data_IF_381525224415
#
_entry.id   IF_381525224415
#
_cell.length_a   1.000
_cell.length_b   1.000
_cell.length_c   1.000
_cell.angle_alpha   90.00
_cell.angle_beta   90.00
_cell.angle_gamma   90.00
#
_symmetry.space_group_name_H-M   'P 1'
#
loop_
_entity.id
_entity.type
_entity.pdbx_description
1 polymer ?
#
# COMPACT_ATOMS: atom_id res chain seq x y z
N UNK A 1 -21.22 7.48 38.12
CA UNK A 1 -22.14 7.19 37.15
C UNK A 1 -21.44 7.28 36.20
N UNK A 2 -21.21 5.30 35.45
CA UNK A 2 -20.97 5.56 34.69
C UNK A 2 -22.09 5.60 33.07
N UNK A 3 -22.27 6.55 32.41
CA UNK A 3 -22.59 6.42 31.12
C UNK A 3 -22.15 4.94 30.37
N UNK A 4 -23.62 4.13 29.98
CA UNK A 4 -23.60 2.82 29.36
C UNK A 4 -23.50 3.57 27.67
N UNK A 5 -22.83 3.10 27.11
CA UNK A 5 -22.52 3.53 25.66
C UNK A 5 -23.46 2.46 24.72
N UNK A 6 -24.06 3.19 24.53
CA UNK A 6 -25.56 2.93 23.44
C UNK A 6 -25.11 2.27 22.22
N UNK A 7 -25.70 1.23 21.32
CA UNK A 7 -25.47 0.37 20.56
C UNK A 7 -25.45 1.43 19.44
N UNK A 8 -24.16 0.83 18.49
CA UNK A 8 -23.33 1.62 17.40
C UNK A 8 -24.63 1.78 16.26
N UNK A 9 -25.49 0.63 16.44
CA UNK A 9 -26.66 0.60 15.37
C UNK A 9 -27.89 0.62 15.71
N UNK A 10 -28.97 1.63 15.05
CA UNK A 10 -30.54 1.53 15.52
C UNK A 10 -31.09 0.50 14.80
N UNK A 11 -30.82 -0.28 13.90
CA UNK A 11 -31.44 -1.80 13.12
C UNK A 11 -30.49 -2.69 13.15
N UNK A 12 -31.33 -3.80 13.42
CA UNK A 12 -30.95 -5.27 12.57
C UNK A 12 -30.66 -5.68 11.32
N UNK A 13 -31.23 -4.36 10.16
CA UNK A 13 -30.82 -3.84 8.85
C UNK A 13 -29.63 -3.18 8.83
N UNK A 14 -29.18 -2.35 9.50
CA UNK A 14 -28.12 -1.40 9.35
C UNK A 14 -27.14 -2.71 9.90
N UNK A 15 -26.96 -3.50 11.21
CA UNK A 15 -26.03 -4.52 11.55
C UNK A 15 -25.84 -5.56 10.06
N UNK A 16 -26.78 -6.11 9.62
CA UNK A 16 -26.28 -7.04 8.69
C UNK A 16 -26.22 -6.78 7.60
N UNK A 17 -26.34 -5.20 7.10
CA UNK A 17 -25.63 -4.16 5.55
C UNK A 17 -24.08 -4.35 5.81
N UNK A 18 -23.95 -3.85 7.32
CA UNK A 18 -22.73 -3.23 8.15
C UNK A 18 -21.27 -4.46 7.75
N UNK A 19 -22.11 -5.79 8.36
CA UNK A 19 -21.40 -6.77 8.35
C UNK A 19 -21.32 -7.30 6.97
N UNK A 20 -22.49 -7.54 5.73
CA UNK A 20 -21.63 -8.07 4.52
C UNK A 20 -20.79 -6.61 3.64
N UNK A 21 -21.17 -5.61 4.72
CA UNK A 21 -19.64 -4.44 3.71
C UNK A 21 -18.69 -4.63 4.32
N UNK A 22 -18.47 -5.21 5.25
CA UNK A 22 -17.26 -5.71 5.65
C UNK A 22 -16.88 -7.40 5.48
N UNK A 23 -17.76 -8.10 4.98
CA UNK A 23 -17.07 -9.46 4.34
C UNK A 23 -16.83 -9.15 3.17
N UNK A 24 -17.17 -8.17 2.52
CA UNK A 24 -17.03 -8.07 0.88
C UNK A 24 -15.70 -7.06 0.49
N UNK A 25 -15.40 -6.28 1.71
CA UNK A 25 -14.20 -5.76 1.15
C UNK A 25 -14.39 -4.02 1.16
N UNK A 26 -15.75 -4.12 0.22
CA UNK A 26 -16.19 -3.09 -0.14
C UNK A 26 -16.08 -1.59 1.08
N UNK A 27 -16.43 -1.89 1.76
CA UNK A 27 -16.35 -0.31 2.81
C UNK A 27 -14.76 0.09 3.16
N UNK A 28 -13.72 -0.87 3.30
CA UNK A 28 -12.21 -0.26 3.18
C UNK A 28 -11.34 -0.07 1.67
N UNK A 29 -12.10 -1.12 0.69
CA UNK A 29 -11.87 -0.36 -0.69
C UNK A 29 -12.62 0.90 -1.20
N UNK A 30 -13.30 1.50 -0.51
CA UNK A 30 -14.54 2.68 -0.74
C UNK A 30 -13.92 3.69 0.40
N UNK A 31 -13.31 3.48 1.38
CA UNK A 31 -12.71 4.74 2.17
C UNK A 31 -11.44 4.49 2.10
N UNK A 32 -10.63 4.05 1.31
CA UNK A 32 -9.04 4.00 0.96
C UNK A 32 -9.25 4.93 -0.30
N UNK A 33 -10.25 4.49 -1.21
CA UNK A 33 -10.61 5.46 -2.66
C UNK A 33 -10.33 7.02 -2.35
N UNK A 34 -11.85 7.35 -1.22
CA UNK A 34 -11.78 8.39 -0.73
C UNK A 34 -11.00 9.26 -0.01
N UNK A 35 -10.15 8.64 0.71
CA UNK A 35 -8.47 9.03 1.51
C UNK A 35 -7.55 9.76 0.45
N UNK A 36 -7.58 8.34 -0.59
CA UNK A 36 -6.09 9.07 -1.86
C UNK A 36 -7.04 10.04 -2.48
N UNK A 37 -8.19 9.80 -2.74
CA UNK A 37 -8.66 11.36 -3.77
C UNK A 37 -8.62 12.30 -3.07
N UNK A 38 -8.70 12.42 -1.82
CA UNK A 38 -8.80 13.56 -0.48
C UNK A 38 -7.38 14.25 -0.54
N UNK A 39 -7.01 13.09 -0.28
CA UNK A 39 -5.08 12.91 -0.41
C UNK A 39 -4.27 14.21 -1.72
N UNK A 40 -4.96 13.10 -2.94
CA UNK A 40 -4.78 14.38 -4.25
C UNK A 40 -5.17 15.64 -4.45
N UNK A 41 -6.38 16.06 -3.87
CA UNK A 41 -7.03 17.21 -3.88
C UNK A 41 -6.05 18.19 -2.89
N UNK A 42 -5.65 17.91 -1.73
CA UNK A 42 -4.79 18.49 -1.03
C UNK A 42 -3.75 18.65 -1.50
N UNK A 43 -2.84 17.65 -2.10
CA UNK A 43 -1.69 18.30 -2.58
C UNK A 43 -1.50 19.47 -3.74
N UNK A 44 -2.74 18.81 -4.75
CA UNK A 44 -3.48 20.12 -5.87
C UNK A 44 -3.09 21.43 -5.14
N UNK A 45 -3.93 21.37 -4.25
CA UNK A 45 -4.28 22.89 -3.39
C UNK A 45 -2.84 23.53 -3.19
N UNK A 46 -2.16 22.72 -2.06
CA UNK A 46 -0.96 23.29 -1.76
C UNK A 46 0.10 23.61 -2.73
N UNK A 47 0.29 22.84 -3.96
CA UNK A 47 1.07 23.29 -5.01
C UNK A 47 0.50 24.44 -5.78
N UNK A 48 -0.85 24.86 -5.96
CA UNK A 48 -1.85 25.61 -6.91
C UNK A 48 -1.19 27.31 -5.58
N UNK A 49 -1.19 26.77 -4.06
CA UNK A 49 -0.99 27.75 -3.53
C UNK A 49 0.33 28.37 -3.54
N UNK A 50 1.32 26.94 -3.43
CA UNK A 50 2.70 28.04 -3.95
C UNK A 50 3.27 28.38 -5.01
N UNK A 51 2.47 28.15 -6.15
CA UNK A 51 2.52 28.96 -7.29
C UNK A 51 1.80 30.31 -7.12
N UNK A 52 0.55 30.35 -6.69
CA UNK A 52 0.24 31.74 -6.63
C UNK A 52 0.81 32.70 -5.44
N UNK A 53 1.89 32.56 -4.41
CA UNK A 53 2.77 32.98 -3.97
C UNK A 53 3.65 33.52 -4.64
N UNK A 54 4.53 32.74 -5.01
CA UNK A 54 5.40 32.47 -6.31
C UNK A 54 5.23 33.67 -7.21
N UNK A 55 3.96 33.90 -7.62
CA UNK A 55 3.71 34.89 -8.64
C UNK A 55 3.73 36.09 -8.18
N UNK A 56 2.80 36.02 -7.01
CA UNK A 56 2.85 37.30 -5.93
C UNK A 56 4.02 37.80 -5.71
N UNK A 57 4.91 36.81 -5.06
CA UNK A 57 6.49 37.74 -4.62
C UNK A 57 6.98 38.32 -6.07
N UNK A 58 6.87 37.49 -7.11
CA UNK A 58 7.48 38.35 -8.63
C UNK A 58 6.90 39.70 -8.96
N UNK A 59 5.65 39.88 -8.63
CA UNK A 59 4.86 41.10 -8.85
C UNK A 59 5.79 42.10 -7.86
N UNK A 60 5.68 41.75 -6.88
CA UNK A 60 6.08 42.63 -5.45
C UNK A 60 7.53 42.83 -6.11
N UNK A 61 8.56 42.41 -6.18
CA UNK A 61 10.04 42.37 -6.82
C UNK A 61 10.09 43.36 -7.99
N UNK A 62 9.18 43.10 -9.07
CA UNK A 62 8.86 44.00 -10.10
C UNK A 62 8.50 45.56 -9.84
N UNK A 63 7.36 45.04 -9.45
CA UNK A 63 6.81 46.49 -8.54
C UNK A 63 7.78 47.24 -7.41
N UNK A 64 8.44 46.66 -7.01
CA UNK A 64 9.55 47.60 -6.35
C UNK A 64 10.70 47.94 -7.25
N UNK A 65 11.11 47.33 -8.11
CA UNK A 65 12.29 47.40 -9.58
C UNK A 65 11.64 48.67 -9.99
N UNK A 66 10.89 48.86 -10.46
CA UNK A 66 9.96 50.00 -11.16
C UNK A 66 9.88 51.33 -10.44
N UNK A 67 9.67 50.99 -9.07
CA UNK A 67 9.58 51.99 -8.20
C UNK A 67 11.02 52.65 -7.63
N UNK A 68 11.94 51.74 -7.62
CA UNK A 68 13.58 52.38 -7.66
C UNK A 68 14.31 52.41 -8.55
N UNK A 69 13.67 51.82 -10.03
CA UNK A 69 13.98 52.74 -11.26
C UNK A 69 13.42 54.33 -11.12
N UNK A 70 12.44 54.73 -11.33
CA UNK A 70 11.71 55.69 -11.16
C UNK A 70 12.42 57.00 -10.27
N UNK A 71 12.55 56.51 -9.10
CA UNK A 71 13.61 57.57 -8.04
C UNK A 71 15.11 57.38 -8.64
N UNK A 72 15.08 56.74 -9.00
CA UNK A 72 17.14 56.99 -9.54
C UNK A 72 17.12 57.71 -10.96
N UNK A 73 15.98 57.83 -11.85
CA UNK A 73 15.68 58.49 -12.98
C UNK A 73 15.52 59.78 -12.97
N UNK A 74 14.32 59.72 -12.17
CA UNK A 74 13.89 61.41 -11.67
C UNK A 74 15.07 62.43 -11.85
N UNK A 75 16.11 62.42 -10.73
CA UNK A 75 17.20 63.19 -10.87
C UNK A 75 17.79 64.08 -12.10
N UNK A 76 17.66 62.87 -12.93
CA UNK A 76 18.65 63.22 -14.45
C UNK A 76 17.82 64.22 -15.68
N UNK A 77 16.71 64.59 -15.19
CA UNK A 77 15.99 65.79 -15.95
C UNK A 77 15.74 65.79 -17.86
N UNK A 78 16.40 64.69 -18.37
CA UNK A 78 16.70 64.63 -19.67
C UNK A 78 16.38 63.29 -20.48
N UNK A 79 15.43 62.50 -19.62
CA UNK A 79 15.24 61.25 -20.14
C UNK A 79 13.85 60.75 -20.34
N UNK A 80 12.94 62.13 -20.16
CA UNK A 80 11.29 61.87 -20.07
C UNK A 80 10.65 62.00 -21.56
N UNK A 81 12.25 61.42 -22.71
CA UNK A 81 11.27 60.79 -24.12
C UNK A 81 11.29 59.83 -24.07
N UNK A 82 11.67 58.85 -23.00
CA UNK A 82 11.47 57.15 -23.20
C UNK A 82 10.32 56.52 -22.94
N UNK A 83 9.53 55.83 -23.55
CA UNK A 83 8.35 55.37 -23.07
C UNK A 83 7.86 54.72 -22.21
N UNK A 84 9.20 54.24 -21.87
CA UNK A 84 9.42 53.13 -20.56
C UNK A 84 9.17 54.41 -19.24
N UNK A 85 9.73 55.33 -18.92
CA UNK A 85 9.65 55.99 -17.89
C UNK A 85 8.60 56.74 -17.90
N UNK A 86 8.27 57.02 -18.40
CA UNK A 86 6.46 57.96 -18.83
C UNK A 86 5.64 56.67 -18.35
N UNK A 87 5.47 55.64 -19.00
CA UNK A 87 4.53 54.20 -18.23
C UNK A 87 5.12 54.08 -16.75
N UNK A 88 6.28 53.55 -16.57
CA UNK A 88 6.84 53.75 -15.12
C UNK A 88 5.77 54.86 -14.06
N UNK A 89 6.10 56.28 -14.74
CA UNK A 89 5.77 57.15 -13.83
C UNK A 89 3.73 57.17 -13.95
N UNK A 90 3.53 56.85 -15.10
CA UNK A 90 1.88 56.80 -14.42
C UNK A 90 1.56 55.71 -13.70
N UNK A 91 2.18 54.56 -13.83
CA UNK A 91 1.95 53.41 -12.99
C UNK A 91 1.95 54.04 -11.55
N UNK A 92 3.56 55.10 -10.93
CA UNK A 92 3.49 55.36 -9.77
C UNK A 92 2.69 56.44 -9.46
N UNK A 93 2.06 57.44 -10.23
CA UNK A 93 1.24 58.34 -9.66
C UNK A 93 0.01 57.91 -9.45
N UNK A 94 -0.47 56.43 -10.01
CA UNK A 94 -1.58 55.78 -9.68
C UNK A 94 -1.50 55.42 -8.36
N UNK A 95 -0.54 54.48 -7.99
CA UNK A 95 -0.40 53.69 -6.93
C UNK A 95 -0.06 54.67 -5.58
N UNK A 96 0.40 56.03 -5.68
CA UNK A 96 1.27 56.56 -4.88
C UNK A 96 -0.58 57.62 -4.09
N UNK A 97 -1.43 57.92 -5.33
CA UNK A 97 -2.66 58.00 -4.63
C UNK A 97 -3.22 57.16 -4.32
N UNK A 98 -3.46 56.30 -4.32
CA UNK A 98 -3.69 55.05 -3.10
C UNK A 98 -3.20 54.96 -1.86
N UNK A 99 -2.18 54.99 -2.03
CA UNK A 99 -1.57 54.85 -0.78
C UNK A 99 -1.45 56.20 0.24
N UNK A 100 -1.09 57.42 -0.57
CA UNK A 100 -1.70 58.53 0.06
C UNK A 100 -2.68 58.90 0.93
N UNK A 101 -3.73 57.83 0.82
CA UNK A 101 -4.93 58.12 1.60
C UNK A 101 -4.67 57.45 2.82
N UNK A 102 -4.17 56.59 3.13
CA UNK A 102 -3.72 55.60 4.27
C UNK A 102 -2.51 56.21 4.66
N UNK A 103 -1.30 56.47 4.42
CA UNK A 103 -0.02 56.38 5.26
C UNK A 103 0.55 58.20 4.75
N UNK A 104 0.76 58.59 5.81
CA UNK A 104 0.80 60.55 5.69
C UNK A 104 2.53 60.11 5.35
N UNK A 105 3.01 60.36 3.75
CA UNK A 105 4.14 60.40 3.48
C UNK A 105 4.70 61.33 3.27
N UNK A 106 4.58 62.50 3.43
CA UNK A 106 5.24 63.85 3.63
C UNK A 106 5.90 64.48 5.24
N UNK A 107 7.27 63.77 5.55
CA UNK A 107 8.02 63.73 6.42
C UNK A 107 9.07 64.86 5.65
N UNK A 108 8.94 66.07 6.65
CA UNK A 108 10.14 67.17 6.49
C UNK A 108 9.80 68.10 5.49
N UNK A 109 8.86 68.18 4.31
CA UNK A 109 8.66 68.50 3.12
C UNK A 109 9.48 68.17 2.25
N UNK A 110 9.82 67.06 2.50
CA UNK A 110 10.24 65.40 1.31
C UNK A 110 9.05 64.71 1.16
N UNK A 111 8.99 64.44 -0.23
CA UNK A 111 7.61 63.12 -0.42
C UNK A 111 8.82 62.31 -0.50
N UNK A 112 8.31 61.05 0.53
CA UNK A 112 9.22 59.70 0.97
C UNK A 112 8.37 58.61 -0.11
N UNK A 113 7.58 59.22 -0.15
CA UNK A 113 6.08 57.88 -0.69
C UNK A 113 7.06 56.71 -1.77
N UNK A 114 7.67 57.53 -2.43
CA UNK A 114 8.52 56.30 -3.27
C UNK A 114 9.47 55.45 -2.59
N UNK A 115 10.04 55.27 -1.75
CA UNK A 115 11.12 54.91 -1.06
C UNK A 115 10.28 53.43 0.13
N UNK A 116 9.08 54.31 0.47
CA UNK A 116 8.27 53.52 1.29
C UNK A 116 7.65 52.02 0.42
N UNK A 117 6.85 52.85 -0.52
CA UNK A 117 6.54 51.51 -1.04
C UNK A 117 7.86 50.45 -1.82
N UNK A 118 8.22 50.96 -2.03
CA UNK A 118 9.76 50.15 -2.23
C UNK A 118 10.22 48.99 -1.08
N UNK A 119 10.45 49.62 -0.17
CA UNK A 119 10.82 48.56 1.22
C UNK A 119 9.61 47.68 1.78
N UNK A 120 8.41 48.22 1.41
CA UNK A 120 6.82 47.65 1.90
C UNK A 120 7.14 45.80 0.80
N UNK A 121 7.17 46.81 -0.89
CA UNK A 121 7.54 45.91 -1.94
C UNK A 121 8.21 44.79 -1.77
N UNK A 122 9.42 45.09 -1.22
CA UNK A 122 10.52 44.17 -1.50
C UNK A 122 10.37 42.97 0.21
N UNK A 123 9.56 43.46 1.04
CA UNK A 123 9.53 43.24 2.17
C UNK A 123 8.40 42.44 1.73
N UNK A 124 7.19 42.53 1.19
CA UNK A 124 5.99 41.21 1.08
C UNK A 124 6.84 39.98 -0.26
N UNK A 125 7.59 40.55 -0.36
CA UNK A 125 8.43 39.86 -1.67
C UNK A 125 9.28 38.78 -0.88
N UNK A 126 9.54 39.03 0.36
CA UNK A 126 10.55 37.96 1.01
C UNK A 126 9.28 37.14 1.60
N UNK A 127 8.63 37.63 2.10
CA UNK A 127 7.60 37.14 3.29
C UNK A 127 6.65 36.12 2.21
N UNK A 128 6.23 36.22 1.07
CA UNK A 128 5.42 35.34 0.24
C UNK A 128 6.50 34.09 -0.12
N UNK A 129 7.92 34.76 -0.51
CA UNK A 129 8.73 33.11 -0.87
C UNK A 129 8.82 32.87 0.07
N UNK A 130 9.10 33.03 1.70
CA UNK A 130 9.10 32.28 2.68
C UNK A 130 7.61 31.22 3.02
N UNK A 131 6.48 31.90 2.67
CA UNK A 131 5.59 31.17 2.59
C UNK A 131 5.46 30.31 1.58
N UNK A 132 5.85 30.63 0.68
CA UNK A 132 5.78 29.38 -0.67
C UNK A 132 6.51 28.03 -0.23
N UNK A 133 7.63 28.20 0.60
CA UNK A 133 8.66 27.42 1.31
C UNK A 133 7.80 26.22 2.30
N UNK A 134 6.87 27.31 3.11
CA UNK A 134 5.83 25.97 3.92
C UNK A 134 5.21 25.20 3.48
N UNK A 135 4.53 26.04 1.97
CA UNK A 135 3.15 25.15 1.45
C UNK A 135 3.94 23.98 0.82
N UNK A 136 5.06 24.51 -0.34
CA UNK A 136 5.88 23.20 -0.91
C UNK A 136 6.35 21.88 0.02
N UNK A 137 6.70 22.44 1.61
CA UNK A 137 6.91 21.84 2.35
C UNK A 137 5.57 20.12 2.98
N UNK A 138 4.48 21.21 2.65
CA UNK A 138 3.32 20.22 3.50
C UNK A 138 3.20 19.52 2.12
N UNK A 139 3.30 19.81 1.04
CA UNK A 139 2.71 18.81 -0.41
C UNK A 139 3.56 17.77 -0.17
N UNK A 140 5.24 18.22 -0.13
CA UNK A 140 5.87 16.75 -0.03
C UNK A 140 5.64 15.70 0.87
N UNK A 141 5.16 16.58 2.04
CA UNK A 141 4.77 15.50 3.53
C UNK A 141 3.33 14.41 3.22
N UNK A 142 2.57 15.08 2.38
CA UNK A 142 1.14 14.57 2.01
C UNK A 142 1.52 13.70 0.96
N UNK A 143 2.62 13.70 -0.12
CA UNK A 143 3.02 12.64 -1.35
C UNK A 143 4.08 11.60 -0.29
N UNK A 144 4.85 11.95 0.52
CA UNK A 144 5.16 11.13 1.27
C UNK A 144 4.49 9.85 2.25
N UNK A 145 3.54 10.42 2.91
CA UNK A 145 2.92 9.74 3.68
C UNK A 145 1.73 8.69 2.98
N UNK A 146 1.88 9.57 1.67
CA UNK A 146 0.98 8.74 0.50
C UNK A 146 1.44 7.25 0.21
N UNK A 147 3.01 7.60 -0.27
CA UNK A 147 3.67 7.05 -1.24
C UNK A 147 4.02 5.66 0.34
N UNK A 148 3.82 5.92 1.62
CA UNK A 148 4.31 5.12 2.69
C UNK A 148 2.83 4.44 3.02
N UNK A 149 2.04 5.01 3.13
CA UNK A 149 0.55 4.39 2.85
C UNK A 149 0.39 3.34 1.50
N UNK A 150 1.07 3.92 0.59
CA UNK A 150 0.49 2.61 -0.59
C UNK A 150 1.92 1.96 -0.51
N UNK A 151 2.95 2.18 -0.01
CA UNK A 151 3.92 0.86 0.00
C UNK A 151 4.03 -0.17 1.53
N UNK A 152 3.15 0.32 2.34
CA UNK A 152 2.95 -0.96 3.13
C UNK A 152 1.64 -1.63 2.88
N UNK A 153 0.63 -0.77 2.42
CA UNK A 153 -0.62 -1.27 1.90
C UNK A 153 -0.31 -2.71 0.69
N UNK A 154 0.68 -2.08 -0.46
CA UNK A 154 1.35 -3.13 -0.69
C UNK A 154 2.00 -4.33 -0.37
N UNK A 155 3.09 -4.07 0.26
CA UNK A 155 3.60 -4.94 1.42
C UNK A 155 3.04 -5.80 2.53
N UNK A 156 1.59 -5.49 2.87
CA UNK A 156 0.72 -6.01 4.05
C UNK A 156 1.67 -5.91 5.00
N UNK A 157 2.54 -5.29 5.54
CA UNK A 157 3.32 -5.32 6.76
C UNK A 157 2.12 -4.49 7.85
N UNK A 158 2.16 -5.76 8.84
CA UNK A 158 1.33 -4.98 10.05
C UNK A 158 1.28 -3.85 11.05
N UNK A 159 0.72 -3.30 11.34
CA UNK A 159 1.25 -2.07 11.88
C UNK A 159 2.37 -1.80 13.28
N UNK A 160 2.52 -3.52 13.32
CA UNK A 160 3.56 -3.70 14.81
C UNK A 160 4.98 -4.33 14.14
N UNK A 161 4.99 -4.04 12.52
CA UNK A 161 6.32 -4.76 12.25
C UNK A 161 7.29 -3.82 12.58
N UNK A 162 8.35 -4.84 13.46
CA UNK A 162 9.61 -4.02 14.46
C UNK A 162 10.38 -3.04 13.46
N UNK A 163 10.77 -3.35 12.24
CA UNK A 163 10.75 -2.67 10.76
C UNK A 163 10.59 -1.22 10.28
N UNK A 164 9.56 -1.20 10.84
CA UNK A 164 8.34 0.08 10.58
C UNK A 164 8.67 1.08 11.84
N UNK A 165 8.69 0.23 13.38
CA UNK A 165 8.59 1.40 14.45
C UNK A 165 9.58 2.30 14.49
N UNK A 166 10.26 2.63 14.14
CA UNK A 166 11.82 3.82 14.11
C UNK A 166 11.09 4.84 12.99
N UNK A 167 10.51 4.29 12.02
CA UNK A 167 9.53 5.58 11.28
C UNK A 167 8.24 6.28 11.55
N UNK A 168 7.30 5.08 11.82
CA UNK A 168 6.23 5.91 12.76
C UNK A 168 6.60 6.64 14.02
N UNK A 169 7.46 6.74 14.96
CA UNK A 169 7.85 7.44 15.73
C UNK A 169 8.14 8.48 15.18
N UNK A 170 9.63 8.55 13.95
CA UNK A 170 9.90 9.93 13.70
C UNK A 170 8.94 10.54 12.88
N UNK A 171 7.90 9.89 11.97
CA UNK A 171 6.87 10.47 11.43
C UNK A 171 5.91 11.36 12.61
N UNK A 172 5.69 10.77 13.75
CA UNK A 172 4.84 11.68 14.62
C UNK A 172 5.39 12.68 15.23
N UNK A 173 6.85 12.53 15.19
CA UNK A 173 7.28 13.74 16.56
C UNK A 173 8.17 14.84 15.48
N UNK A 174 8.30 14.49 14.30
CA UNK A 174 9.18 15.54 13.50
C UNK A 174 8.64 16.62 13.37
N UNK A 175 9.10 18.38 12.96
CA UNK A 175 8.83 19.07 12.40
C UNK A 175 9.25 19.65 10.79
N UNK A 176 8.84 18.76 10.14
CA UNK A 176 8.68 18.58 8.50
C UNK A 176 8.99 19.95 7.89
N UNK A 177 9.31 20.80 8.78
CA UNK A 177 9.57 22.42 7.98
C UNK A 177 10.71 22.47 7.91
N UNK A 178 11.65 21.55 8.90
CA UNK A 178 13.26 21.57 9.04
C UNK A 178 14.01 20.62 8.21
N UNK A 179 14.34 21.25 6.91
CA UNK A 179 15.48 20.99 5.73
C UNK A 179 16.23 19.62 6.52
N UNK A 180 16.79 19.39 7.62
CA UNK A 180 18.01 18.51 8.36
C UNK A 180 16.86 17.33 8.95
N UNK A 181 15.76 17.43 9.47
CA UNK A 181 15.00 16.86 9.85
C UNK A 181 14.27 15.85 8.77
N UNK A 182 13.67 16.89 7.17
CA UNK A 182 13.43 16.38 6.52
C UNK A 182 14.15 15.15 5.38
N UNK A 183 15.22 15.64 5.68
CA UNK A 183 16.71 14.56 4.88
C UNK A 183 16.91 13.08 5.86
N UNK A 184 16.89 13.60 6.97
CA UNK A 184 16.96 11.93 7.91
C UNK A 184 15.85 11.65 7.66
N UNK A 185 14.38 12.22 7.41
CA UNK A 185 13.24 10.92 7.27
C UNK A 185 12.91 10.28 6.00
N UNK A 186 13.86 11.27 4.89
CA UNK A 186 13.88 10.83 3.34
C UNK A 186 15.19 9.44 3.90
N UNK A 187 16.10 9.73 4.43
CA UNK A 187 17.21 8.71 4.43
C UNK A 187 16.46 7.22 5.57
N UNK A 188 15.65 7.22 6.26
CA UNK A 188 15.51 6.33 7.07
C UNK A 188 13.99 5.50 6.28
N UNK A 189 13.64 6.15 5.77
CA UNK A 189 12.58 5.76 4.38
C UNK A 189 13.52 4.83 3.56
N UNK A 190 14.46 5.44 3.02
CA UNK A 190 15.24 4.65 2.15
C UNK A 190 16.16 3.45 2.67
N UNK A 191 16.57 3.43 4.33
CA UNK A 191 17.06 2.57 5.09
C UNK A 191 16.25 1.95 5.11
N UNK A 192 14.92 1.28 5.87
CA UNK A 192 14.07 0.59 6.03
C UNK A 192 13.22 0.39 4.98
N UNK A 193 13.16 0.94 3.92
CA UNK A 193 12.80 -0.21 2.39
C UNK A 193 13.77 -0.93 1.71
N UNK A 194 14.91 -0.37 1.82
CA UNK A 194 16.19 -1.08 1.82
C UNK A 194 16.40 -2.46 2.60
N UNK A 195 15.99 -2.56 3.66
CA UNK A 195 16.23 -3.43 4.78
C UNK A 195 14.81 -4.43 4.25
N UNK A 196 13.47 -3.94 4.39
CA UNK A 196 12.36 -4.80 3.76
C UNK A 196 12.81 -5.99 2.70
N UNK A 197 13.90 -5.06 1.23
CA UNK A 197 14.03 -5.41 0.17
C UNK A 197 15.38 -6.75 0.59
N UNK A 198 15.61 -6.18 1.49
CA UNK A 198 16.84 -7.29 1.61
C UNK A 198 16.41 -8.27 2.13
N UNK A 199 14.93 -8.27 3.37
CA UNK A 199 14.87 -9.16 4.01
C UNK A 199 13.44 -9.97 3.24
N UNK A 200 13.46 -9.91 2.00
CA UNK A 200 12.62 -10.12 1.01
C UNK A 200 12.67 -11.43 0.63
N UNK A 201 12.04 -12.53 0.53
CA UNK A 201 12.56 -13.87 -0.07
C UNK A 201 11.62 -14.65 -0.96
N UNK A 202 12.11 -15.57 -2.14
CA UNK A 202 11.06 -16.07 -3.23
C UNK A 202 10.46 -17.07 -2.09
N UNK A 203 9.40 -16.86 -1.81
CA UNK A 203 8.56 -17.87 -0.92
C UNK A 203 7.42 -18.70 -1.94
N UNK A 204 7.05 -19.70 -1.72
CA UNK A 204 5.89 -20.44 -2.50
C UNK A 204 4.94 -21.25 -1.41
N UNK A 205 3.65 -20.90 -1.42
CA UNK A 205 2.74 -21.03 -0.77
C UNK A 205 1.54 -21.94 -1.31
N UNK A 206 1.36 -22.82 -0.22
CA UNK A 206 0.38 -24.10 -0.56
C UNK A 206 -0.80 -24.09 0.28
N UNK A 207 -2.11 -23.77 -0.49
CA UNK A 207 -3.29 -23.56 0.66
C UNK A 207 -3.44 -24.99 -0.07
N UNK A 208 -4.39 -25.65 1.28
CA UNK A 208 -4.97 -26.88 0.62
C UNK A 208 -6.43 -26.83 1.80
N UNK A 209 -7.70 -27.34 1.02
CA UNK A 209 -9.05 -27.50 1.97
C UNK A 209 -9.65 -28.72 1.51
N UNK A 210 -9.83 -29.54 2.37
CA UNK A 210 -10.84 -30.18 2.32
C UNK A 210 -12.29 -30.07 1.23
N UNK A 211 -13.25 -30.71 0.44
CA UNK A 211 -14.05 -30.48 0.00
C UNK A 211 -15.24 -30.84 0.90
N UNK A 212 -15.87 -29.97 0.72
CA UNK A 212 -17.13 -29.96 1.21
C UNK A 212 -16.87 -30.64 2.89
N UNK A 213 -16.65 -29.56 3.26
CA UNK A 213 -16.26 -30.37 4.59
C UNK A 213 -17.61 -30.09 5.47
N UNK A 214 -18.30 -29.29 5.38
CA UNK A 214 -20.04 -29.55 6.37
C UNK A 214 -20.63 -30.86 5.65
N UNK A 215 -20.54 -31.47 4.44
CA UNK A 215 -21.27 -32.50 3.68
C UNK A 215 -20.87 -33.62 4.09
N UNK A 216 -19.33 -33.71 4.60
CA UNK A 216 -18.63 -34.86 4.81
C UNK A 216 -19.20 -35.20 6.86
N UNK A 217 -19.44 -34.06 7.11
CA UNK A 217 -19.96 -33.96 8.70
C UNK A 217 -21.11 -34.15 8.46
N UNK A 218 -22.20 -34.38 7.79
CA UNK A 218 -23.52 -34.77 7.89
C UNK A 218 -23.86 -36.12 8.21
N UNK A 219 -24.95 -36.41 9.38
CA UNK A 219 -25.50 -37.23 9.50
C UNK A 219 -23.99 -38.50 9.61
N UNK A 220 -22.87 -38.11 10.28
CA UNK A 220 -21.66 -38.63 11.31
C UNK A 220 -21.91 -38.42 12.89
N UNK A 221 -21.30 -39.10 13.41
CA UNK A 221 -21.20 -39.16 14.58
C UNK A 221 -19.94 -38.12 15.19
N UNK A 222 -19.82 -37.68 16.10
CA UNK A 222 -19.12 -36.20 16.42
C UNK A 222 -17.93 -36.76 16.72
N UNK A 223 -17.72 -37.54 17.28
CA UNK A 223 -16.62 -38.79 17.71
C UNK A 223 -15.81 -39.30 16.45
N UNK A 224 -16.14 -39.27 15.28
CA UNK A 224 -16.33 -40.06 14.14
C UNK A 224 -15.54 -39.17 13.64
N UNK A 225 -16.54 -37.99 13.71
CA UNK A 225 -15.78 -36.82 12.69
C UNK A 225 -14.58 -35.90 13.41
N UNK A 226 -14.30 -36.36 14.91
CA UNK A 226 -13.33 -35.58 14.98
C UNK A 226 -12.50 -36.37 15.38
N UNK A 227 -12.00 -37.77 15.15
CA UNK A 227 -11.24 -39.20 15.22
C UNK A 227 -10.55 -38.70 13.48
N UNK A 228 -11.41 -38.73 12.38
CA UNK A 228 -11.39 -38.96 11.45
C UNK A 228 -10.25 -37.43 10.85
N UNK A 229 -10.64 -36.15 11.28
CA UNK A 229 -9.92 -34.60 11.02
C UNK A 229 -8.43 -34.93 11.32
N UNK A 230 -8.22 -35.71 12.38
CA UNK A 230 -7.52 -35.64 12.77
C UNK A 230 -6.35 -36.79 12.62
N UNK A 231 -6.84 -38.10 12.12
CA UNK A 231 -5.94 -38.87 11.57
C UNK A 231 -5.70 -38.13 9.97
N UNK A 232 -6.88 -37.33 9.35
CA UNK A 232 -6.09 -36.70 8.07
C UNK A 232 -5.25 -35.56 8.11
N UNK A 233 -5.38 -34.73 9.52
CA UNK A 233 -4.77 -34.17 9.87
C UNK A 233 -3.01 -34.56 10.14
N UNK A 234 -2.83 -35.93 10.61
CA UNK A 234 -1.79 -36.39 10.71
C UNK A 234 -0.66 -36.70 9.21
N UNK A 235 -2.08 -37.62 8.66
CA UNK A 235 -1.56 -38.01 7.28
C UNK A 235 -1.15 -36.80 6.03
N UNK A 236 -2.04 -35.69 6.39
CA UNK A 236 -1.14 -34.46 5.74
C UNK A 236 0.12 -34.22 6.60
N UNK A 237 0.14 -34.00 7.49
CA UNK A 237 1.83 -33.29 8.15
C UNK A 237 2.64 -34.82 7.97
N UNK A 238 2.41 -35.88 7.98
CA UNK A 238 3.48 -36.49 7.45
C UNK A 238 4.35 -36.56 6.12
N UNK A 239 3.39 -35.58 5.19
CA UNK A 239 3.62 -35.60 3.47
C UNK A 239 4.66 -33.86 3.91
N UNK A 240 4.05 -33.30 4.93
CA UNK A 240 5.07 -32.11 4.74
C UNK A 240 6.60 -32.22 5.51
N UNK A 241 6.71 -33.38 6.15
CA UNK A 241 7.93 -33.58 7.04
C UNK A 241 9.16 -34.07 6.15
N UNK A 242 9.08 -33.78 5.11
CA UNK A 242 10.95 -34.44 4.28
C UNK A 242 11.05 -32.53 4.10
N UNK A 243 11.93 -31.73 4.49
CA UNK A 243 13.05 -30.97 3.93
C UNK A 243 12.96 -29.64 3.47
N UNK A 244 11.60 -29.23 3.29
CA UNK A 244 11.64 -28.15 2.72
C UNK A 244 10.67 -26.90 3.05
N UNK A 245 9.77 -27.52 3.78
CA UNK A 245 8.64 -26.52 4.84
C UNK A 245 8.98 -25.76 5.97
N UNK A 246 9.23 -24.13 5.84
CA UNK A 246 9.44 -23.24 6.54
C UNK A 246 8.44 -22.98 7.44
N UNK A 247 6.93 -22.97 7.03
CA UNK A 247 6.15 -22.38 8.15
C UNK A 247 4.79 -23.16 7.36
N UNK A 248 3.98 -23.45 8.56
CA UNK A 248 2.73 -23.77 8.32
C UNK A 248 1.75 -23.15 9.65
N UNK A 249 0.65 -23.09 8.98
CA UNK A 249 -0.68 -22.90 10.04
C UNK A 249 -1.99 -23.53 9.23
N UNK A 250 -2.56 -24.51 10.33
CA UNK A 250 -3.81 -24.87 10.22
C UNK A 250 -4.98 -24.22 10.28
N UNK A 251 -5.94 -23.74 9.26
CA UNK A 251 -7.79 -23.65 9.84
C UNK A 251 -8.62 -24.70 10.34
N UNK A 252 -9.93 -24.41 10.37
CA UNK A 252 -10.81 -24.95 10.37
C UNK A 252 -10.68 -26.32 9.65
N UNK A 253 -10.50 -25.97 8.27
CA UNK A 253 -11.04 -27.26 7.53
C UNK A 253 -9.74 -27.20 6.29
N UNK A 254 -8.74 -26.93 6.50
CA UNK A 254 -7.42 -26.51 5.35
C UNK A 254 -6.60 -26.13 6.02
N UNK A 255 -5.05 -25.88 5.57
CA UNK A 255 -3.48 -25.91 5.61
C UNK A 255 -3.02 -24.97 4.71
N UNK A 256 -2.41 -23.75 5.49
CA UNK A 256 -1.80 -23.20 4.45
C UNK A 256 -0.24 -23.46 5.08
N UNK A 257 1.02 -23.63 3.94
CA UNK A 257 2.39 -24.22 3.80
C UNK A 257 3.09 -23.04 3.45
N UNK A 258 4.22 -22.79 3.85
CA UNK A 258 5.37 -22.12 2.74
C UNK A 258 6.06 -22.67 2.78
N UNK A 259 7.14 -22.67 1.25
CA UNK A 259 8.15 -23.17 1.24
C UNK A 259 9.28 -22.15 0.42
N UNK A 260 10.55 -22.89 0.60
CA UNK A 260 11.39 -22.06 -0.22
C UNK A 260 11.52 -22.50 -1.28
N UNK A 261 10.71 -23.75 -2.10
CA UNK A 261 10.87 -24.30 -3.20
C UNK A 261 9.07 -24.59 -3.86
N UNK A 262 9.49 -24.09 -4.86
CA UNK A 262 7.81 -24.59 -5.65
C UNK A 262 7.76 -25.46 -6.62
N UNK A 263 8.86 -26.28 -6.48
CA UNK A 263 9.22 -27.59 -6.68
C UNK A 263 8.56 -28.57 -5.16
N UNK A 264 8.91 -28.33 -4.17
CA UNK A 264 8.70 -29.21 -3.22
C UNK A 264 7.09 -28.95 -2.81
N UNK A 265 6.86 -28.03 -3.08
CA UNK A 265 5.21 -27.19 -2.84
C UNK A 265 4.36 -28.30 -3.61
N UNK A 266 4.67 -28.24 -4.65
CA UNK A 266 4.06 -29.08 -6.10
C UNK A 266 4.15 -30.52 -5.95
N UNK A 267 5.37 -31.08 -5.15
CA UNK A 267 5.33 -32.76 -4.82
C UNK A 267 4.54 -32.99 -3.66
N UNK A 268 4.94 -31.91 -2.41
CA UNK A 268 4.00 -32.11 -1.36
C UNK A 268 2.06 -32.19 -1.85
N UNK A 269 1.90 -31.60 -2.12
CA UNK A 269 0.49 -31.32 -2.93
C UNK A 269 -0.50 -32.17 -3.81
N UNK A 270 0.76 -32.94 -4.72
CA UNK A 270 0.56 -34.44 -5.61
C UNK A 270 0.91 -35.65 -4.72
N UNK A 271 1.43 -35.88 -3.70
CA UNK A 271 1.67 -36.59 -2.44
C UNK A 271 0.42 -36.90 -2.15
N UNK A 272 0.06 -35.75 -1.28
CA UNK A 272 -1.31 -35.51 -0.64
C UNK A 272 -2.71 -36.13 -1.45
N UNK A 273 -2.93 -35.64 -2.35
CA UNK A 273 -3.85 -36.05 -3.22
C UNK A 273 -3.77 -37.51 -3.63
N UNK A 274 -2.78 -37.76 -4.13
CA UNK A 274 -2.65 -39.25 -4.84
C UNK A 274 -2.24 -40.26 -3.47
N UNK A 275 -2.07 -39.85 -2.40
CA UNK A 275 -2.49 -40.74 -1.07
C UNK A 275 -3.55 -40.76 -0.39
N UNK A 276 -4.56 -39.83 -0.72
CA UNK A 276 -6.03 -39.89 -0.30
C UNK A 276 -6.79 -41.18 -0.77
N UNK A 277 -6.76 -41.58 -1.56
CA UNK A 277 -7.18 -43.16 -1.67
C UNK A 277 -6.68 -43.87 -0.87
N UNK A 278 -6.11 -44.26 -0.88
CA UNK A 278 -4.98 -45.18 0.65
C UNK A 278 -5.71 -44.67 1.94
N UNK A 279 -6.14 -43.51 2.08
CA UNK A 279 -6.18 -42.62 3.21
C UNK A 279 -8.06 -43.51 3.90
N UNK A 280 -8.75 -42.61 2.29
CA UNK A 280 -9.80 -43.17 2.39
C UNK A 280 -10.37 -44.83 2.43
N UNK A 281 -9.77 -45.19 2.13
CA UNK A 281 -9.58 -46.87 1.81
C UNK A 281 -9.49 -47.56 3.55
N UNK A 282 -8.62 -47.11 3.89
CA UNK A 282 -7.75 -48.23 5.41
C UNK A 282 -7.69 -47.44 5.97
N UNK A 283 -7.58 -45.84 6.09
CA UNK A 283 -8.19 -45.08 7.80
C UNK A 283 -9.35 -44.42 8.02
N UNK A 284 -9.67 -43.47 7.19
CA UNK A 284 -10.86 -42.98 7.66
C UNK A 284 -12.32 -43.88 8.04
N UNK A 285 -13.04 -43.53 8.61
CA UNK A 285 -14.36 -44.38 9.65
C UNK A 285 -15.82 -43.67 8.52
N UNK A 286 -15.71 -42.27 8.39
CA UNK A 286 -16.54 -41.75 7.85
C UNK A 286 -16.90 -42.00 6.46
N UNK A 287 -18.34 -41.90 5.86
CA UNK A 287 -19.63 -42.31 4.95
C UNK A 287 -18.51 -42.07 3.59
N UNK A 288 -18.50 -40.45 3.54
CA UNK A 288 -18.23 -39.62 2.76
C UNK A 288 -16.11 -39.81 2.27
N UNK A 289 -16.13 -39.50 1.38
CA UNK A 289 -14.34 -39.56 0.89
C UNK A 289 -14.17 -37.84 1.47
N UNK A 290 -12.35 -38.30 1.71
CA UNK A 290 -12.26 -36.98 1.86
C UNK A 290 -11.07 -36.51 0.16
N UNK A 291 -11.23 -35.41 0.22
CA UNK A 291 -11.08 -34.69 -1.39
C UNK A 291 -10.76 -33.36 -0.74
N UNK A 292 -9.83 -32.98 -1.28
CA UNK A 292 -8.93 -31.77 -1.29
C UNK A 292 -8.67 -30.80 -2.75
N UNK A 293 -8.54 -29.62 -2.17
CA UNK A 293 -8.37 -28.61 -3.23
C UNK A 293 -6.95 -27.89 -2.93
N UNK A 294 -5.99 -27.93 -3.74
CA UNK A 294 -4.83 -27.31 -3.62
C UNK A 294 -4.32 -26.50 -4.66
N UNK A 295 -3.97 -24.57 -4.36
CA UNK A 295 -3.98 -23.72 -4.62
C UNK A 295 -2.47 -23.10 -3.88
N UNK A 296 -1.51 -23.37 -5.33
CA UNK A 296 0.07 -22.79 -5.17
C UNK A 296 0.34 -21.55 -5.71
N UNK A 297 0.72 -20.62 -5.27
CA UNK A 297 1.57 -19.32 -5.60
C UNK A 297 2.88 -19.04 -4.79
N UNK A 298 3.67 -17.91 -5.78
CA UNK A 298 5.10 -18.01 -5.26
C UNK A 298 5.80 -17.00 -5.89
N UNK A 299 6.37 -15.86 -4.89
CA UNK A 299 6.92 -14.64 -5.05
C UNK A 299 7.45 -13.97 -3.81
N UNK A 300 8.01 -12.77 -3.94
CA UNK A 300 9.19 -11.97 -3.20
C UNK A 300 7.90 -11.67 -2.04
N UNK A 301 8.47 -12.41 -0.90
CA UNK A 301 7.74 -11.86 0.40
C UNK A 301 8.65 -11.56 1.82
N UNK A 302 8.37 -10.65 2.42
CA UNK A 302 8.88 -10.35 3.88
C UNK A 302 8.79 -11.69 4.61
N UNK A 303 9.85 -12.01 4.99
CA UNK A 303 10.35 -13.41 6.00
C UNK A 303 10.65 -13.23 6.98
N UNK A 304 10.64 -13.05 8.07
CA UNK A 304 11.08 -13.39 9.51
C UNK A 304 10.41 -14.20 9.94
N UNK A 305 11.45 -15.26 10.68
CA UNK A 305 11.60 -16.51 11.11
C UNK A 305 10.87 -16.36 12.77
N UNK A 306 10.43 -15.35 13.00
CA UNK A 306 9.92 -14.90 14.52
C UNK A 306 8.45 -14.91 14.36
N UNK A 307 7.94 -14.77 12.57
CA UNK A 307 7.18 -14.10 12.94
C UNK A 307 5.62 -15.72 12.69
N UNK A 308 5.00 -15.87 13.30
CA UNK A 308 4.14 -17.22 13.02
C UNK A 308 3.45 -17.28 11.46
N UNK A 309 2.96 -18.17 11.02
CA UNK A 309 2.76 -18.37 9.70
C UNK A 309 1.06 -17.82 9.63
N UNK A 310 0.47 -17.68 10.48
CA UNK A 310 -0.90 -17.05 11.22
C UNK A 310 -0.90 -15.72 10.86
N UNK A 311 0.33 -14.67 11.25
CA UNK A 311 0.66 -12.79 11.38
C UNK A 311 1.39 -13.11 10.16
N UNK A 312 1.16 -13.49 8.86
CA UNK A 312 2.09 -13.27 7.78
C UNK A 312 1.04 -13.03 6.68
N UNK A 313 1.05 -11.74 6.13
CA UNK A 313 0.13 -11.47 5.15
C UNK A 313 0.85 -10.60 3.56
N UNK A 314 0.70 -11.38 2.82
CA UNK A 314 1.15 -10.87 1.56
C UNK A 314 -0.32 -10.95 0.78
N UNK A 315 0.11 -10.51 -0.51
CA UNK A 315 -0.56 -10.77 -2.11
C UNK A 315 -0.43 -12.42 -2.48
N UNK A 316 0.79 -12.82 -2.34
CA UNK A 316 0.97 -14.02 -2.73
C UNK A 316 0.30 -15.10 -2.15
N UNK A 317 0.51 -14.75 -0.66
CA UNK A 317 -0.75 -15.82 -0.05
C UNK A 317 -1.96 -15.76 -0.10
N UNK A 318 -2.74 -14.44 -0.23
CA UNK A 318 -4.42 -14.33 -0.96
C UNK A 318 -4.19 -15.07 -2.30
N UNK A 319 -3.60 -15.36 -3.05
CA UNK A 319 -3.90 -15.11 -4.55
C UNK A 319 -3.35 -17.16 -4.07
N UNK A 320 -2.53 -17.55 -3.13
CA UNK A 320 -2.62 -19.29 -3.06
C UNK A 320 -4.11 -19.78 -2.33
N UNK A 321 -4.76 -18.64 -1.16
CA UNK A 321 -6.15 -19.08 -1.00
C UNK A 321 -7.00 -19.28 -1.95
N UNK A 322 -7.24 -17.95 -2.80
CA UNK A 322 -7.92 -17.79 -3.75
C UNK A 322 -8.06 -18.96 -4.91
N UNK A 323 -6.89 -19.44 -5.18
CA UNK A 323 -6.60 -20.35 -5.82
C UNK A 323 -7.10 -21.85 -5.86
N UNK A 324 -7.05 -21.82 -4.43
CA UNK A 324 -7.28 -22.60 -3.47
C UNK A 324 -8.80 -23.51 -3.43
N UNK A 325 -9.61 -21.94 -3.38
CA UNK A 325 -11.01 -22.14 -3.05
C UNK A 325 -12.02 -22.31 -4.52
N UNK A 326 -11.07 -21.47 -5.69
CA UNK A 326 -12.00 -22.00 -6.73
C UNK A 326 -11.44 -23.15 -7.43
N UNK A 327 -10.08 -23.96 -6.96
CA UNK A 327 -9.47 -25.35 -7.27
C UNK A 327 -10.90 -26.45 -7.46
N UNK A 328 -10.59 -27.53 -8.47
CA UNK A 328 -11.60 -28.25 -8.28
C UNK A 328 -11.11 -29.33 -6.94
N UNK A 329 -12.16 -30.44 -7.08
CA UNK A 329 -11.87 -31.85 -6.10
C UNK A 329 -10.21 -32.56 -6.75
N UNK A 330 -9.43 -32.49 -6.12
CA UNK A 330 -8.37 -33.90 -6.30
C UNK A 330 -7.62 -32.84 -7.21
N UNK A 331 -7.46 -31.43 -7.55
CA UNK A 331 -6.74 -30.91 -8.40
C UNK A 331 -5.60 -29.70 -7.84
N UNK A 332 -4.53 -29.40 -8.41
CA UNK A 332 -3.24 -28.13 -8.00
C UNK A 332 -3.84 -27.28 -8.63
N UNK A 333 -4.14 -26.20 -8.29
CA UNK A 333 -4.25 -24.51 -9.19
C UNK A 333 -3.35 -23.76 -8.88
N UNK A 334 -2.44 -22.99 -9.98
CA UNK A 334 -1.30 -22.66 -10.15
C UNK A 334 -1.23 -21.01 -10.71
N UNK A 335 -1.19 -20.08 -10.69
CA UNK A 335 -0.86 -19.09 -11.53
C UNK A 335 0.06 -18.49 -12.37
N UNK A 336 -0.36 -18.24 -13.29
CA UNK A 336 0.80 -18.53 -14.41
C UNK A 336 2.03 -17.97 -14.12
N UNK A 337 2.08 -16.85 -13.14
CA UNK A 337 3.51 -16.60 -12.30
C UNK A 337 4.24 -17.47 -11.69
N UNK A 338 3.37 -18.47 -11.16
CA UNK A 338 3.62 -19.39 -10.75
C UNK A 338 4.69 -20.66 -11.40
N UNK A 339 3.74 -20.57 -12.79
CA UNK A 339 3.88 -21.74 -13.32
C UNK A 339 5.38 -21.40 -14.19
N UNK A 340 5.74 -20.25 -14.75
CA UNK A 340 6.71 -19.74 -15.55
C UNK A 340 8.30 -19.90 -14.63
N UNK A 341 8.01 -20.34 -13.41
CA UNK A 341 9.31 -20.50 -12.52
C UNK A 341 9.62 -21.78 -12.37
N UNK A 342 8.76 -22.65 -13.14
CA UNK A 342 8.66 -24.16 -13.42
C UNK A 342 10.00 -24.57 -14.11
N UNK A 343 10.62 -25.38 -13.91
CA UNK A 343 11.91 -25.90 -14.75
C UNK A 343 10.67 -26.87 -15.63
N UNK A 344 9.92 -27.77 -15.27
CA UNK A 344 9.16 -28.46 -15.65
C UNK A 344 7.25 -28.40 -15.41
N UNK A 345 6.41 -27.77 -16.51
CA UNK A 345 4.96 -28.03 -16.14
C UNK A 345 4.57 -28.72 -16.72
N UNK A 346 5.05 -30.19 -16.92
CA UNK A 346 4.61 -31.29 -17.58
C UNK A 346 3.17 -31.22 -16.50
N UNK A 347 2.59 -32.25 -17.28
CA UNK A 347 1.12 -31.99 -16.44
C UNK A 347 -0.02 -30.98 -15.53
N UNK A 348 -0.09 -29.79 -16.34
CA UNK A 348 -0.11 -28.49 -15.86
C UNK A 348 -1.41 -28.02 -17.00
N UNK A 349 -2.14 -28.09 -17.18
CA UNK A 349 -3.37 -27.28 -18.32
C UNK A 349 -3.32 -25.81 -18.20
N UNK A 350 -3.75 -25.34 -19.11
CA UNK A 350 -4.65 -23.59 -18.49
C UNK A 350 -6.26 -24.21 -18.37
N UNK A 351 -6.73 -23.40 -17.44
CA UNK A 351 -8.00 -23.23 -17.71
C UNK A 351 -8.90 -22.07 -17.85
N UNK A 352 -9.75 -22.26 -18.66
CA UNK A 352 -10.33 -20.78 -18.86
C UNK A 352 -10.86 -20.64 -17.67
N UNK A 353 -9.71 -19.46 -16.37
CA UNK A 353 -10.49 -18.64 -15.63
C UNK A 353 -9.51 -18.07 -15.53
N UNK A 354 -9.74 -17.03 -14.87
CA UNK A 354 -8.49 -15.57 -14.18
C UNK A 354 -8.62 -15.57 -12.44
N UNK A 355 -7.90 -15.72 -11.92
CA UNK A 355 -7.95 -15.69 -10.46
C UNK A 355 -7.41 -14.38 -10.11
N UNK A 356 -7.25 -13.25 -9.47
CA UNK A 356 -6.54 -11.96 -8.52
C UNK A 356 -5.97 -11.53 -10.32
N UNK A 357 -6.36 -11.70 -11.58
CA UNK A 357 -5.94 -11.16 -12.41
C UNK A 357 -4.75 -11.92 -13.09
N UNK A 358 -4.63 -13.28 -12.77
CA UNK A 358 -2.97 -14.39 -13.26
C UNK A 358 -4.64 -15.36 -14.12
N UNK A 359 -3.71 -15.67 -15.09
CA UNK A 359 -4.10 -16.84 -15.72
C UNK A 359 -3.79 -17.79 -15.11
N UNK A 360 -5.14 -19.42 -14.70
CA UNK A 360 -4.54 -20.50 -14.29
C UNK A 360 -4.42 -21.55 -14.51
N UNK A 361 -3.44 -22.16 -14.16
CA UNK A 361 -3.18 -23.56 -14.66
C UNK A 361 -3.77 -24.75 -13.44
N UNK A 362 -4.01 -26.11 -13.85
CA UNK A 362 -4.31 -27.27 -13.32
C UNK A 362 -3.64 -28.21 -13.73
N UNK A 363 -3.30 -28.94 -12.70
CA UNK A 363 -2.75 -30.33 -12.67
C UNK A 363 -4.05 -31.57 -11.92
N UNK A 364 -4.14 -32.15 -12.39
CA UNK A 364 -5.44 -33.06 -11.96
C UNK A 364 -4.77 -34.95 -11.22
N UNK A 365 -4.93 -35.28 -10.50
CA UNK A 365 -5.07 -36.55 -9.82
C UNK A 365 -5.87 -38.09 -11.21
N UNK A 366 -4.83 -38.59 -12.34
CA UNK A 366 -5.46 -39.18 -13.17
C UNK A 366 -4.80 -38.95 -14.35
N UNK A 367 -4.03 -37.56 -14.79
CA UNK A 367 -3.42 -37.59 -15.92
C UNK A 367 -1.99 -38.14 -16.14
N UNK A 368 -1.35 -38.98 -16.83
CA UNK A 368 -0.09 -40.28 -16.45
C UNK A 368 1.23 -39.49 -16.54
N UNK A 369 1.56 -38.09 -16.56
CA UNK A 369 2.34 -37.02 -17.15
C UNK A 369 3.56 -36.43 -16.07
N UNK A 370 2.97 -37.05 -14.78
CA UNK A 370 4.47 -36.94 -13.73
C UNK A 370 5.11 -37.66 -13.90
N UNK A 371 6.60 -38.15 -14.37
CA UNK A 371 7.20 -39.32 -14.46
C UNK A 371 8.21 -38.63 -12.45
N UNK A 372 7.75 -39.20 -11.82
CA UNK A 372 8.04 -39.72 -10.36
C UNK A 372 9.34 -40.23 -10.48
N UNK A 373 10.11 -39.57 -10.97
CA UNK A 373 11.67 -39.49 -10.74
C UNK A 373 11.61 -40.51 -9.41
N UNK A 374 12.00 -41.37 -9.09
CA UNK A 374 12.81 -41.46 -7.46
C UNK A 374 14.13 -41.37 -7.82
N UNK A 375 14.17 -40.10 -7.34
CA UNK A 375 15.18 -39.62 -7.12
C UNK A 375 16.09 -40.44 -5.87
N UNK A 376 16.88 -41.34 -5.97
CA UNK A 376 18.34 -42.11 -5.72
C UNK A 376 18.59 -42.25 -4.26
N UNK A 377 18.48 -43.96 -4.27
CA UNK A 377 19.28 -44.24 -2.75
C UNK A 377 20.39 -43.23 -2.25
#
# INVERSE_FOLDING_TARGET
MAKSNTSRFQTREEYEKWKADRISGKTSKSQKQTEEENADAVNIHYHLIAYCMQFLAICAFITGAVFLMSLVVHPFGGVASNTYVSAALNVKDTVSSLIGIVVPSNIMSKDITGWIIVVIAFSLGYMFMGQKWSFKTKATLVTMKKDYDSTKGKMKLSDKAAVLSPMTNKLATMNVSNKKEREALLALFAQTKKKIDESSRELTFLAINVVDPDGIKQDEESAIIEHDFLEYKKYVNSKIRAGDTLKSAWTADGIMICFSSIDTAIRTAVEIISGLEGFNKNVKSIKKDFRVCCGINSGAVYYDDSIPMEKMSDRVIDVAGHLQKYALPDSIWMSESAIELLRDSEGFVPVDKVVDGYQVYEWKSGDESFPVNPCAT
#
